data_IF_690327151468
#
_entry.id   IF_690327151468
#
_cell.length_a   1.000
_cell.length_b   1.000
_cell.length_c   1.000
_cell.angle_alpha   90.00
_cell.angle_beta   90.00
_cell.angle_gamma   90.00
#
_symmetry.space_group_name_H-M   'P 1'
#
loop_
_entity.id
_entity.type
_entity.pdbx_description
1 polymer ?
#
# COMPACT_ATOMS: atom_id res chain seq x y z
N UNK A 1 2.60 -68.55 -15.18
CA UNK A 1 4.04 -68.52 -14.33
C UNK A 1 4.67 -67.07 -15.05
N UNK A 2 5.84 -66.36 -14.35
CA UNK A 2 6.40 -65.67 -14.75
C UNK A 2 6.12 -64.65 -15.77
N UNK A 3 6.15 -63.24 -15.85
CA UNK A 3 6.97 -62.41 -15.04
C UNK A 3 7.97 -61.24 -15.44
N UNK A 4 7.62 -60.44 -15.38
CA UNK A 4 8.65 -59.46 -15.76
C UNK A 4 8.43 -58.48 -17.11
N UNK A 5 8.68 -57.10 -17.17
CA UNK A 5 9.42 -56.23 -16.30
C UNK A 5 9.13 -54.68 -16.73
N UNK A 6 8.95 -53.89 -16.12
CA UNK A 6 9.26 -52.44 -16.20
C UNK A 6 9.91 -51.92 -17.32
N UNK A 7 9.63 -51.00 -18.12
CA UNK A 7 10.25 -49.53 -18.52
C UNK A 7 9.89 -48.55 -17.91
N UNK A 8 10.43 -48.05 -16.88
CA UNK A 8 10.90 -46.33 -16.26
C UNK A 8 11.12 -45.97 -17.58
N UNK A 9 10.57 -44.79 -17.99
CA UNK A 9 11.72 -43.54 -18.82
C UNK A 9 11.78 -43.20 -17.72
N UNK A 10 13.18 -42.43 -17.36
CA UNK A 10 13.22 -41.57 -16.28
C UNK A 10 13.66 -40.17 -17.45
N UNK A 11 12.97 -39.18 -17.18
CA UNK A 11 13.42 -37.91 -17.59
C UNK A 11 14.03 -36.98 -17.11
N UNK A 12 15.16 -36.68 -16.55
CA UNK A 12 16.04 -36.04 -15.58
C UNK A 12 16.44 -34.29 -15.96
N UNK A 13 17.03 -33.70 -15.19
CA UNK A 13 17.58 -32.55 -15.31
C UNK A 13 16.91 -30.83 -16.24
N UNK A 14 17.03 -30.24 -15.52
CA UNK A 14 17.89 -29.29 -14.74
C UNK A 14 17.25 -28.53 -13.66
N UNK A 15 17.89 -28.16 -12.66
CA UNK A 15 18.38 -27.47 -11.50
C UNK A 15 19.41 -26.44 -11.89
N UNK A 16 19.59 -25.09 -12.21
CA UNK A 16 20.38 -24.34 -11.82
C UNK A 16 20.76 -23.14 -12.39
N UNK A 17 20.28 -22.11 -11.63
CA UNK A 17 20.92 -20.45 -11.40
C UNK A 17 20.58 -19.91 -10.31
N UNK A 18 20.61 -20.57 -9.12
CA UNK A 18 21.27 -20.11 -8.02
C UNK A 18 21.71 -18.58 -8.34
N UNK A 19 20.89 -17.79 -8.36
CA UNK A 19 22.09 -16.07 -8.27
C UNK A 19 22.25 -15.94 -6.93
N UNK A 20 22.67 -16.32 -6.15
CA UNK A 20 23.13 -15.91 -5.03
C UNK A 20 23.73 -14.49 -4.98
N UNK A 21 22.59 -13.47 -4.61
CA UNK A 21 24.12 -12.43 -4.17
C UNK A 21 24.72 -11.40 -4.39
N UNK A 22 23.87 -10.29 -5.34
CA UNK A 22 24.73 -9.02 -5.02
C UNK A 22 23.87 -7.95 -4.18
N UNK A 23 24.48 -7.80 -3.04
CA UNK A 23 24.35 -6.30 -2.20
C UNK A 23 24.03 -5.27 -3.26
N UNK A 24 23.32 -4.60 -4.24
CA UNK A 24 23.32 -3.89 -4.78
C UNK A 24 22.49 -2.62 -3.80
N UNK A 25 23.91 -2.27 -2.75
CA UNK A 25 24.14 -1.09 -2.16
C UNK A 25 24.40 0.05 -3.73
N UNK A 26 22.58 0.39 -4.24
CA UNK A 26 23.39 1.17 -5.24
C UNK A 26 23.00 2.46 -4.36
N UNK A 27 23.88 3.34 -3.93
CA UNK A 27 24.28 4.38 -2.97
C UNK A 27 23.39 5.43 -4.53
N UNK A 28 22.34 6.02 -3.52
CA UNK A 28 21.86 6.93 -3.55
C UNK A 28 21.79 7.96 -4.61
N UNK A 29 20.31 7.54 -5.30
CA UNK A 29 19.83 8.59 -6.64
C UNK A 29 18.57 9.14 -4.97
N UNK A 30 19.60 10.38 -4.86
CA UNK A 30 18.52 11.40 -3.54
C UNK A 30 17.94 12.56 -4.48
N UNK A 31 16.68 11.40 -5.19
CA UNK A 31 15.55 12.12 -5.94
C UNK A 31 14.93 12.02 -4.09
N UNK A 32 15.17 13.29 -3.50
CA UNK A 32 14.04 13.23 -2.30
C UNK A 32 12.93 13.50 -2.62
N UNK A 33 12.37 12.06 -2.25
CA UNK A 33 10.80 11.76 -2.76
C UNK A 33 9.92 12.58 -1.74
N UNK A 34 9.86 13.48 -1.95
CA UNK A 34 9.22 14.65 -0.53
C UNK A 34 8.04 14.17 -0.69
N UNK A 35 7.51 14.27 0.96
CA UNK A 35 6.37 13.50 1.13
C UNK A 35 5.96 14.57 1.89
N UNK A 36 4.51 14.69 1.38
CA UNK A 36 4.29 16.44 1.58
C UNK A 36 2.83 15.83 2.79
N UNK A 37 3.25 16.95 3.72
CA UNK A 37 2.10 16.84 4.75
C UNK A 37 0.76 17.41 4.69
N UNK A 38 -0.25 16.71 4.38
CA UNK A 38 -2.20 17.48 4.09
C UNK A 38 -2.92 16.62 4.36
N UNK A 39 -4.25 17.19 4.33
CA UNK A 39 -5.26 16.65 4.49
C UNK A 39 -6.42 17.39 3.47
N UNK A 40 -7.42 16.13 2.88
CA UNK A 40 -8.38 16.28 2.00
C UNK A 40 -9.54 16.06 2.69
N UNK A 41 -11.09 16.64 3.15
CA UNK A 41 -12.03 16.50 3.34
C UNK A 41 -12.74 16.82 2.26
N UNK A 42 -13.69 15.50 2.15
CA UNK A 42 -14.77 15.63 0.90
C UNK A 42 -15.97 16.60 1.52
N UNK A 43 -16.45 17.13 0.46
CA UNK A 43 -17.20 18.58 0.83
C UNK A 43 -17.33 19.11 1.58
N UNK A 44 -16.10 19.57 2.24
CA UNK A 44 -15.69 20.02 3.17
C UNK A 44 -14.79 21.36 3.18
N UNK A 45 -15.28 22.26 3.27
CA UNK A 45 -15.07 23.95 3.41
C UNK A 45 -13.99 24.32 4.62
N UNK A 46 -13.91 23.54 5.97
CA UNK A 46 -13.10 23.43 6.89
C UNK A 46 -11.77 23.22 6.71
N UNK A 47 -11.30 23.99 7.47
CA UNK A 47 -10.15 24.68 7.01
C UNK A 47 -9.22 23.98 8.60
N UNK A 48 -9.54 23.80 9.91
CA UNK A 48 -9.16 23.64 10.88
C UNK A 48 -8.96 22.10 11.17
N UNK A 49 -8.12 21.60 11.81
CA UNK A 49 -7.65 20.25 12.29
C UNK A 49 -8.08 19.94 13.48
N UNK A 50 -8.71 20.81 14.79
CA UNK A 50 -9.47 20.80 15.52
C UNK A 50 -10.66 19.63 16.22
N UNK A 51 -11.51 19.94 15.04
CA UNK A 51 -12.52 19.00 14.59
C UNK A 51 -12.28 17.57 14.10
N UNK A 52 -11.31 17.66 13.15
CA UNK A 52 -10.38 15.92 12.72
C UNK A 52 -9.81 15.44 14.02
N UNK A 53 -9.01 15.81 14.98
CA UNK A 53 -8.91 15.40 16.17
C UNK A 53 -9.52 15.40 16.85
N UNK A 54 -10.51 15.58 17.30
CA UNK A 54 -11.68 15.09 18.33
C UNK A 54 -12.22 13.87 18.05
N UNK A 55 -12.16 13.58 16.69
CA UNK A 55 -12.56 11.95 16.05
C UNK A 55 -11.56 11.59 15.64
N UNK A 56 -10.02 11.44 16.44
CA UNK A 56 -8.75 10.82 16.43
C UNK A 56 -8.32 10.45 14.91
N UNK A 57 -8.73 11.26 13.71
CA UNK A 57 -7.78 11.33 12.60
C UNK A 57 -7.00 11.89 12.33
N UNK A 58 -6.00 11.64 11.81
CA UNK A 58 -4.67 12.20 11.60
C UNK A 58 -4.97 13.71 10.58
N UNK A 59 -4.71 14.68 11.43
CA UNK A 59 -4.86 16.12 10.53
C UNK A 59 -3.67 16.98 10.51
N UNK A 60 -3.13 17.52 9.48
CA UNK A 60 -2.30 18.36 8.79
C UNK A 60 -2.60 19.08 7.64
N UNK A 61 -2.22 20.15 8.23
CA UNK A 61 -1.79 21.52 6.86
C UNK A 61 -0.76 21.66 5.86
N UNK A 62 -1.28 21.77 5.02
CA UNK A 62 -2.43 22.31 4.31
C UNK A 62 -3.30 21.73 3.85
N UNK A 63 -5.00 22.32 4.05
CA UNK A 63 -5.86 21.60 3.40
C UNK A 63 -6.18 21.78 2.06
N UNK A 64 -6.39 21.01 0.67
CA UNK A 64 -6.25 20.78 -0.33
C UNK A 64 -7.67 20.61 -0.54
N UNK A 65 -8.15 21.72 -1.45
CA UNK A 65 -9.63 21.62 -1.98
C UNK A 65 -9.63 21.35 -3.15
N UNK A 66 -10.75 20.85 -3.74
CA UNK A 66 -10.74 19.87 -5.31
C UNK A 66 -11.89 20.81 -5.91
N UNK A 67 -11.85 20.73 -6.82
CA UNK A 67 -13.12 21.13 -8.04
C UNK A 67 -12.87 19.80 -9.38
N UNK A 68 -14.40 19.12 -9.31
CA UNK A 68 -15.61 19.34 -7.69
C UNK A 68 -15.20 19.00 -6.25
N UNK A 69 -15.23 19.46 -5.67
CA UNK A 69 -15.55 19.04 -4.12
C UNK A 69 -15.41 17.79 -3.49
N UNK A 70 -16.24 16.67 -4.28
CA UNK A 70 -16.69 15.22 -4.36
C UNK A 70 -15.44 14.43 -4.75
N UNK A 71 -14.05 15.13 -5.46
CA UNK A 71 -13.01 13.85 -5.88
C UNK A 71 -11.87 14.55 -5.31
N UNK A 72 -11.30 13.42 -4.57
CA UNK A 72 -10.13 13.61 -4.04
C UNK A 72 -9.22 13.94 -4.96
N UNK A 73 -7.71 15.07 -4.63
CA UNK A 73 -7.17 15.49 -4.93
C UNK A 73 -6.24 14.65 -5.86
N UNK A 74 -6.20 14.65 -7.33
CA UNK A 74 -4.76 14.16 -7.74
C UNK A 74 -3.40 14.71 -7.16
N UNK A 75 -3.18 13.65 -6.58
CA UNK A 75 -1.89 13.64 -5.98
C UNK A 75 -0.58 14.15 -6.90
N UNK A 76 -1.05 13.77 -8.30
CA UNK A 76 0.10 14.21 -9.53
C UNK A 76 0.33 15.81 -9.47
N UNK A 77 -0.99 16.42 -9.63
CA UNK A 77 -1.33 18.09 -9.75
C UNK A 77 -0.70 18.80 -8.01
N UNK A 78 -1.09 17.83 -6.76
CA UNK A 78 -0.23 18.06 -5.75
C UNK A 78 0.97 18.71 -6.03
N UNK A 79 1.82 17.52 -6.10
CA UNK A 79 3.20 17.67 -6.31
C UNK A 79 3.60 18.79 -7.34
N UNK A 80 3.13 19.11 -8.32
CA UNK A 80 3.15 20.49 -9.25
C UNK A 80 3.22 21.35 -8.59
N UNK A 81 1.81 21.45 -7.77
CA UNK A 81 1.36 23.11 -7.00
C UNK A 81 2.30 23.10 -5.83
N UNK A 82 2.84 21.69 -5.30
CA UNK A 82 3.87 22.20 -4.17
C UNK A 82 5.30 22.49 -4.49
N UNK A 83 5.42 21.71 -5.70
CA UNK A 83 6.69 22.37 -6.16
C UNK A 83 6.93 23.87 -6.25
N UNK A 84 5.63 24.32 -6.73
CA UNK A 84 5.36 25.34 -7.33
C UNK A 84 5.61 26.84 -6.32
N UNK A 85 4.90 26.23 -4.95
CA UNK A 85 4.81 26.73 -3.84
C UNK A 85 4.82 26.17 -2.31
N UNK A 86 5.98 26.80 -2.32
CA UNK A 86 6.57 26.79 -1.11
C UNK A 86 6.28 25.54 -0.05
N UNK A 87 5.81 24.51 -0.36
CA UNK A 87 5.80 23.09 0.35
C UNK A 87 6.51 22.51 0.95
N UNK A 88 7.95 22.93 0.88
CA UNK A 88 9.31 23.17 2.27
C UNK A 88 8.82 22.56 3.29
N UNK A 89 7.66 23.38 3.91
CA UNK A 89 7.67 23.55 5.15
C UNK A 89 6.66 22.57 5.59
N UNK A 90 6.28 21.63 4.68
CA UNK A 90 5.20 20.83 4.81
C UNK A 90 5.57 19.13 3.94
N UNK A 91 7.02 19.38 3.62
CA UNK A 91 7.57 18.17 3.56
C UNK A 91 8.15 17.32 4.36
N UNK A 92 8.12 16.24 4.83
CA UNK A 92 8.83 15.26 5.61
C UNK A 92 10.57 15.55 5.77
N UNK A 93 11.08 15.24 6.93
CA UNK A 93 12.33 15.05 7.60
C UNK A 93 12.74 13.87 6.93
N UNK A 94 13.61 13.72 6.56
CA UNK A 94 14.11 12.45 5.60
C UNK A 94 14.97 11.00 6.49
N UNK A 95 14.00 11.16 7.36
CA UNK A 95 14.12 9.87 8.46
C UNK A 95 12.77 9.24 8.80
N UNK A 96 11.65 10.01 8.16
CA UNK A 96 10.27 9.38 8.51
C UNK A 96 9.32 8.87 7.39
N UNK A 97 9.07 7.96 7.91
CA UNK A 97 8.24 7.63 6.85
C UNK A 97 6.85 7.82 6.49
N UNK A 98 6.53 7.98 4.92
CA UNK A 98 5.39 8.18 5.11
C UNK A 98 3.92 7.57 4.79
N UNK A 99 3.34 8.04 5.46
CA UNK A 99 1.71 7.83 6.10
C UNK A 99 0.91 7.97 5.66
N UNK A 100 0.04 7.19 4.81
CA UNK A 100 -1.32 7.37 4.15
C UNK A 100 -2.81 7.04 5.08
N UNK A 101 -3.45 7.73 5.15
CA UNK A 101 -4.68 7.23 5.95
C UNK A 101 -6.42 8.05 5.17
N UNK A 102 -7.29 6.60 5.05
CA UNK A 102 -8.29 6.89 3.85
C UNK A 102 -9.17 6.39 4.83
N UNK A 103 -10.37 7.10 4.83
CA UNK A 103 -11.77 6.74 4.98
C UNK A 103 -13.06 6.41 3.70
N UNK A 104 -13.26 5.66 3.70
CA UNK A 104 -14.07 5.27 2.97
C UNK A 104 -15.59 5.46 3.15
N UNK A 105 -16.12 5.57 2.37
CA UNK A 105 -17.67 5.52 2.30
C UNK A 105 -17.99 3.92 2.23
N UNK A 106 -19.59 3.48 2.21
CA UNK A 106 -19.97 2.11 1.58
C UNK A 106 -19.85 2.09 0.73
N UNK A 107 -19.71 3.00 -0.40
CA UNK A 107 -19.75 2.83 -1.88
C UNK A 107 -18.25 2.91 -2.39
N UNK A 108 -17.18 2.77 -1.50
CA UNK A 108 -16.05 2.82 -1.49
C UNK A 108 -15.37 4.19 -2.11
N UNK A 109 -16.13 4.88 -1.98
CA UNK A 109 -15.45 6.79 -1.83
C UNK A 109 -14.58 6.98 -0.92
N UNK A 110 -13.80 7.89 -1.53
CA UNK A 110 -12.94 8.70 -0.02
C UNK A 110 -13.82 9.65 0.20
N UNK A 111 -14.04 10.11 1.34
CA UNK A 111 -15.03 10.90 2.43
C UNK A 111 -13.79 12.02 3.25
N UNK A 112 -12.23 11.14 3.31
CA UNK A 112 -11.65 11.59 4.08
C UNK A 112 -10.19 11.35 3.86
N UNK A 113 -9.14 12.37 3.26
CA UNK A 113 -7.57 11.43 3.00
C UNK A 113 -6.48 12.51 4.11
N UNK A 114 -5.65 11.87 4.52
CA UNK A 114 -4.58 12.75 5.38
C UNK A 114 -3.16 11.84 4.67
N UNK A 115 -2.45 12.64 4.52
CA UNK A 115 -1.05 12.21 4.25
C UNK A 115 0.38 13.18 5.23
N UNK A 116 0.58 12.44 5.81
CA UNK A 116 1.75 12.74 6.16
C UNK A 116 2.95 11.89 7.15
N UNK A 117 4.20 12.32 7.92
CA UNK A 117 5.18 11.51 8.21
C UNK A 117 5.27 11.35 9.47
N UNK A 118 5.71 9.93 9.56
CA UNK A 118 5.69 9.19 10.91
C UNK A 118 5.99 7.57 10.83
N UNK A 119 5.93 6.93 11.75
CA UNK A 119 6.50 5.89 12.60
C UNK A 119 5.27 4.63 12.36
N UNK A 120 4.94 3.46 11.85
CA UNK A 120 3.70 2.80 12.28
C UNK A 120 4.42 1.81 12.76
N UNK A 121 3.67 1.63 14.08
CA UNK A 121 4.20 0.51 15.58
C UNK A 121 2.91 -0.71 15.34
N UNK A 122 3.44 -1.63 15.51
CA UNK A 122 2.45 -2.89 15.90
C UNK A 122 2.60 -2.99 17.62
N UNK A 123 1.55 -2.07 17.88
CA UNK A 123 0.77 -2.50 19.43
C UNK A 123 0.80 -3.83 19.83
N UNK A 124 0.09 -4.38 18.86
CA UNK A 124 0.16 -6.06 19.44
C UNK A 124 0.81 -6.77 20.33
N UNK A 125 2.16 -6.37 20.38
CA UNK A 125 3.44 -7.00 20.63
C UNK A 125 4.26 -6.21 21.62
N UNK A 126 3.50 -5.18 21.84
CA UNK A 126 3.78 -4.02 23.25
C UNK A 126 5.23 -4.08 24.18
N UNK A 127 4.16 -5.57 24.56
CA UNK A 127 5.35 -6.15 25.74
C UNK A 127 6.60 -7.08 25.13
N UNK A 128 6.71 -7.17 23.83
CA UNK A 128 8.19 -7.73 23.20
C UNK A 128 9.17 -6.87 22.75
N UNK A 129 8.30 -5.58 22.23
CA UNK A 129 8.95 -4.78 21.77
C UNK A 129 8.29 -4.30 20.56
N UNK A 130 7.51 -2.90 20.84
CA UNK A 130 7.01 -2.48 19.12
C UNK A 130 7.72 -2.58 17.70
N UNK A 131 7.11 -3.03 17.06
CA UNK A 131 8.30 -3.47 15.99
C UNK A 131 7.49 -2.32 15.02
N UNK A 132 8.37 -1.60 14.34
CA UNK A 132 8.37 -0.42 13.03
C UNK A 132 7.85 -1.21 12.01
N UNK A 133 6.98 -0.96 11.18
CA UNK A 133 6.18 -1.18 9.68
C UNK A 133 6.66 -0.43 8.82
N UNK A 134 7.49 -0.96 7.92
CA UNK A 134 8.00 -0.10 6.91
C UNK A 134 7.24 -0.36 5.14
N UNK A 135 6.49 -1.04 5.18
CA UNK A 135 5.36 -1.75 4.04
C UNK A 135 4.52 -2.33 4.35
N UNK A 136 3.02 -1.83 4.75
CA UNK A 136 1.89 -2.55 5.23
C UNK A 136 0.70 -1.56 5.49
N UNK A 137 -0.37 -2.21 5.08
CA UNK A 137 -1.42 -1.37 4.83
C UNK A 137 -2.55 -2.22 5.92
N UNK A 138 -3.13 -1.63 6.62
CA UNK A 138 -4.23 -1.76 7.55
C UNK A 138 -6.07 -1.47 7.67
N UNK A 139 -6.85 -2.43 7.04
CA UNK A 139 -8.19 -2.15 6.73
C UNK A 139 -8.90 -2.24 8.03
N UNK A 140 -9.43 -1.37 8.59
CA UNK A 140 -10.37 -1.48 9.21
C UNK A 140 -11.93 -0.89 9.00
N UNK A 141 -13.05 -1.66 8.99
CA UNK A 141 -14.59 -1.83 9.31
C UNK A 141 -15.16 -1.13 9.94
N UNK A 142 -15.61 -0.75 9.77
CA UNK A 142 -16.66 0.11 11.04
C UNK A 142 -17.94 0.25 10.48
N UNK A 143 -18.37 -0.69 10.55
CA UNK A 143 -20.12 -0.54 9.42
C UNK A 143 -20.20 0.04 8.52
N UNK A 144 -20.54 1.35 8.59
CA UNK A 144 -20.57 2.44 7.25
C UNK A 144 -19.43 3.07 6.76
N UNK A 145 -18.14 3.14 7.62
CA UNK A 145 -17.19 3.71 7.13
C UNK A 145 -16.19 2.38 7.15
N UNK A 146 -15.23 2.10 5.61
CA UNK A 146 -13.67 1.85 5.54
C UNK A 146 -12.81 2.66 6.14
N UNK A 147 -12.21 2.93 6.96
CA UNK A 147 -10.49 3.43 7.25
C UNK A 147 -9.32 2.42 6.59
N UNK A 148 -8.69 2.97 6.36
CA UNK A 148 -7.41 2.23 5.45
C UNK A 148 -5.82 3.32 5.95
N UNK A 149 -5.07 2.83 7.03
CA UNK A 149 -3.81 3.38 6.92
C UNK A 149 -2.74 2.44 6.70
N UNK A 150 -1.70 3.05 5.75
CA UNK A 150 -1.06 2.37 4.81
C UNK A 150 0.64 3.51 5.16
N UNK A 151 1.77 2.58 5.21
CA UNK A 151 3.24 2.93 5.15
C UNK A 151 3.20 3.19 3.80
N UNK A 152 3.76 4.17 3.11
CA UNK A 152 3.86 4.06 1.90
C UNK A 152 5.46 3.81 1.53
N UNK A 153 5.57 3.02 0.93
CA UNK A 153 7.21 2.62 0.14
C UNK A 153 7.59 3.81 -1.09
N UNK A 154 8.71 4.68 -1.20
CA UNK A 154 8.99 5.22 -2.63
C UNK A 154 8.04 6.41 -2.74
N UNK A 155 7.56 6.31 -4.01
CA UNK A 155 6.65 7.35 -4.40
C UNK A 155 5.36 7.29 -4.11
N UNK A 156 4.93 6.31 -3.26
CA UNK A 156 3.84 6.07 -4.10
C UNK A 156 2.68 6.05 -2.98
N UNK A 157 3.09 7.15 -2.25
CA UNK A 157 2.17 8.22 -1.25
C UNK A 157 1.55 9.10 -1.87
N UNK A 158 2.45 9.60 -3.00
CA UNK A 158 2.02 10.98 -3.62
C UNK A 158 1.51 10.41 -5.02
N UNK A 159 1.21 8.99 -5.12
CA UNK A 159 0.69 8.43 -5.99
C UNK A 159 -1.05 7.76 -6.48
N UNK A 160 -1.45 8.54 -7.23
CA UNK A 160 -3.06 8.28 -7.43
C UNK A 160 -3.55 7.06 -7.64
N UNK A 161 -2.61 6.11 -7.39
CA UNK A 161 -2.98 4.55 -7.86
C UNK A 161 -3.39 4.06 -6.36
N UNK A 162 -4.45 3.60 -6.06
CA UNK A 162 -5.17 3.11 -5.36
C UNK A 162 -4.07 1.36 -5.75
N UNK A 163 -3.16 0.93 -4.92
CA UNK A 163 -2.66 -0.18 -4.75
C UNK A 163 -3.99 -1.50 -5.00
N UNK A 164 -4.39 -1.61 -5.97
CA UNK A 164 -4.86 -2.95 -6.36
C UNK A 164 -4.02 -3.73 -5.90
N UNK A 165 -3.88 -4.58 -5.22
CA UNK A 165 -3.33 -5.62 -5.14
C UNK A 165 -3.29 -6.34 -6.07
N UNK A 166 -2.24 -6.35 -7.06
CA UNK A 166 -2.47 -7.59 -8.45
C UNK A 166 -2.95 -8.11 -8.47
N UNK A 167 -4.48 -8.76 -8.62
CA UNK A 167 -5.53 -9.76 -8.66
C UNK A 167 -4.70 -10.52 -9.50
N UNK A 168 -4.13 -10.62 -10.70
CA UNK A 168 -2.99 -11.54 -11.23
C UNK A 168 -2.00 -12.74 -10.31
N UNK A 169 -1.81 -12.54 -9.22
CA UNK A 169 -0.86 -13.51 -8.04
C UNK A 169 -2.21 -14.73 -7.53
N UNK A 170 -3.67 -13.61 -7.75
CA UNK A 170 -4.56 -15.05 -7.51
C UNK A 170 -5.29 -16.08 -8.49
N UNK A 171 -4.84 -15.04 -9.08
CA UNK A 171 -5.37 -15.94 -11.13
C UNK A 171 -4.35 -17.28 -11.32
N UNK A 172 -3.50 -16.66 -10.82
CA UNK A 172 -1.84 -17.62 -11.25
C UNK A 172 -1.85 -18.82 -10.34
N UNK A 173 -2.31 -18.26 -9.06
CA UNK A 173 -2.36 -19.24 -8.25
C UNK A 173 -3.56 -20.42 -7.92
N UNK A 174 -4.25 -19.60 -8.78
CA UNK A 174 -5.40 -20.72 -8.91
C UNK A 174 -5.48 -21.94 -9.97
N UNK A 175 -4.99 -21.02 -11.51
CA UNK A 175 -4.39 -21.47 -12.22
C UNK A 175 -3.91 -22.89 -12.19
N UNK A 176 -2.84 -22.50 -11.29
CA UNK A 176 -1.69 -23.63 -10.88
C UNK A 176 -2.13 -24.70 -10.14
N UNK A 177 -3.22 -24.28 -9.00
CA UNK A 177 -3.86 -25.54 -8.23
C UNK A 177 -5.03 -26.05 -9.15
N UNK A 178 -5.24 -25.75 -10.06
CA UNK A 178 -5.81 -26.71 -11.33
C UNK A 178 -5.06 -27.41 -11.77
N UNK A 179 -4.03 -26.98 -12.51
CA UNK A 179 -3.17 -27.95 -13.38
C UNK A 179 -2.28 -28.97 -12.50
N UNK A 180 -2.07 -28.56 -11.22
CA UNK A 180 -1.43 -29.76 -10.48
C UNK A 180 -2.34 -30.51 -9.43
N UNK A 181 -3.39 -29.76 -9.71
CA UNK A 181 -4.95 -31.00 -8.65
C UNK A 181 -5.47 -32.32 -9.54
N UNK A 182 -4.88 -32.01 -10.73
CA UNK A 182 -5.30 -33.23 -11.84
C UNK A 182 -7.02 -33.81 -11.16
N UNK A 183 -7.28 -33.30 -11.92
CA UNK A 183 -8.80 -33.96 -11.63
C UNK A 183 -8.83 -35.25 -12.22
N UNK A 184 -8.96 -36.14 -11.13
CA UNK A 184 -9.37 -37.54 -11.63
C UNK A 184 -10.81 -37.60 -11.51
N UNK A 185 -12.00 -37.18 -12.57
CA UNK A 185 -13.29 -37.55 -12.76
C UNK A 185 -13.10 -39.33 -12.73
N UNK A 186 -13.39 -39.24 -11.58
CA UNK A 186 -13.63 -40.79 -11.74
C UNK A 186 -15.43 -41.05 -12.14
N UNK A 187 -15.37 -41.71 -13.45
CA UNK A 187 -17.02 -41.86 -14.01
C UNK A 187 -17.39 -43.06 -13.30
N UNK A 188 -18.56 -43.52 -12.61
CA UNK A 188 -18.79 -44.62 -11.79
C UNK A 188 -19.74 -44.52 -13.32
#
# INVERSE_FOLDING_TARGET
MTGGMRCSALTTILLALVMSSLPRHTVAQEVLRECYQWTWVKDSNNTDCEANRDNGYPCFEPFIRTVPPESPPNVTDLNEVCSAKACATYTCKKNLQCLRYVRYDVLNKPLYMSLFCGTLVDVTKADTGADTKYDDCYLSKNGTVTTEACVCQFDLCNSSTTLSRPSHIQAVALALLFLLGGVRVSRY
#
